data_IF_210751585243
#
_entry.id   IF_210751585243
#
_cell.length_a   1.000
_cell.length_b   1.000
_cell.length_c   1.000
_cell.angle_alpha   90.00
_cell.angle_beta   90.00
_cell.angle_gamma   90.00
#
_symmetry.space_group_name_H-M   'P 1'
#
loop_
_entity.id
_entity.type
_entity.pdbx_description
1 polymer ?
#
# COMPACT_ATOMS: atom_id res chain seq x y z
N UNK A 1 18.59 -14.57 25.23
CA UNK A 1 18.26 -13.89 27.12
C UNK A 1 18.88 -15.37 27.32
N UNK A 2 19.88 -15.26 28.18
CA UNK A 2 20.30 -16.58 29.03
C UNK A 2 20.91 -16.03 30.39
N UNK A 3 19.96 -16.57 31.33
CA UNK A 3 19.84 -16.40 32.69
C UNK A 3 21.12 -17.40 33.16
N UNK A 4 21.87 -17.02 33.98
CA UNK A 4 22.93 -17.54 34.45
C UNK A 4 23.07 -16.78 35.80
N UNK A 5 22.25 -16.79 36.79
CA UNK A 5 22.70 -16.26 38.09
C UNK A 5 22.25 -17.53 39.34
N UNK A 6 23.10 -17.79 39.91
CA UNK A 6 23.00 -18.65 41.80
C UNK A 6 24.15 -19.10 41.87
N UNK A 7 25.32 -19.22 42.08
CA UNK A 7 26.53 -19.65 42.82
C UNK A 7 27.33 -18.86 43.72
N UNK A 8 27.25 -18.85 45.23
CA UNK A 8 27.80 -18.62 45.88
C UNK A 8 27.56 -17.95 47.36
N UNK A 9 27.02 -18.37 48.08
CA UNK A 9 27.06 -17.72 49.41
C UNK A 9 27.48 -18.65 50.51
N UNK A 10 28.28 -19.45 50.69
CA UNK A 10 29.14 -19.84 51.79
C UNK A 10 29.10 -18.84 52.74
N UNK A 11 28.36 -19.27 53.56
CA UNK A 11 28.55 -18.12 55.19
C UNK A 11 29.13 -19.52 55.69
N UNK A 12 29.97 -19.34 56.25
CA UNK A 12 31.11 -19.79 57.31
C UNK A 12 30.71 -19.31 59.15
N UNK A 13 30.03 -20.12 59.23
CA UNK A 13 29.18 -20.09 61.01
C UNK A 13 30.45 -20.11 61.68
N UNK A 14 30.66 -18.50 62.51
CA UNK A 14 31.16 -18.47 63.62
C UNK A 14 32.91 -18.53 63.92
N UNK A 15 33.07 -18.25 64.22
CA UNK A 15 34.76 -17.82 65.40
C UNK A 15 34.69 -18.01 66.51
N UNK A 16 34.65 -19.96 66.74
CA UNK A 16 34.50 -19.65 68.54
C UNK A 16 35.87 -18.25 69.03
N UNK A 17 34.94 -17.33 69.37
CA UNK A 17 35.31 -16.77 70.29
C UNK A 17 35.77 -17.15 71.45
N UNK A 18 37.38 -17.35 71.66
CA UNK A 18 38.04 -18.02 73.12
C UNK A 18 37.63 -16.96 73.74
N UNK A 19 36.79 -17.00 74.79
CA UNK A 19 36.48 -16.46 76.46
C UNK A 19 37.34 -17.07 76.75
N UNK A 20 38.24 -16.90 77.03
CA UNK A 20 39.59 -16.60 78.38
C UNK A 20 38.40 -15.85 78.93
N UNK A 21 37.16 -16.40 79.93
CA UNK A 21 37.02 -16.28 80.87
C UNK A 21 37.67 -16.63 82.26
N UNK A 22 38.53 -15.91 82.74
CA UNK A 22 39.23 -15.86 83.88
C UNK A 22 37.83 -15.84 85.08
N UNK A 23 37.24 -16.92 85.14
CA UNK A 23 36.64 -17.36 86.22
C UNK A 23 37.37 -16.86 87.31
N UNK A 24 37.86 -15.94 88.35
CA UNK A 24 38.39 -15.62 89.47
C UNK A 24 38.24 -16.63 90.29
N UNK A 25 38.88 -17.74 90.77
CA UNK A 25 39.10 -18.66 91.81
C UNK A 25 39.49 -18.08 92.50
N UNK A 26 38.51 -17.91 93.52
CA UNK A 26 39.03 -16.90 94.76
C UNK A 26 40.16 -17.30 96.05
N UNK A 27 40.86 -16.84 95.65
CA UNK A 27 42.06 -17.13 96.48
C UNK A 27 41.72 -18.57 97.53
N UNK A 28 42.50 -19.43 97.50
CA UNK A 28 42.14 -20.71 98.22
C UNK A 28 43.28 -20.38 99.19
N UNK A 29 42.60 -20.55 100.48
CA UNK A 29 44.00 -20.73 101.49
C UNK A 29 44.08 -22.35 101.41
N UNK A 30 45.23 -22.41 100.93
CA UNK A 30 45.88 -23.49 100.79
C UNK A 30 45.77 -24.29 102.27
N UNK A 31 45.39 -25.69 102.09
CA UNK A 31 45.06 -26.19 103.41
C UNK A 31 46.38 -26.63 103.98
N UNK A 32 47.33 -26.46 103.64
CA UNK A 32 48.76 -26.45 104.35
C UNK A 32 49.15 -25.18 104.76
N UNK A 33 48.19 -23.83 105.19
CA UNK A 33 48.95 -23.09 105.52
C UNK A 33 47.54 -22.18 106.56
N UNK A 34 46.62 -23.31 106.90
CA UNK A 34 45.56 -22.88 107.86
C UNK A 34 46.03 -23.10 109.28
N UNK A 35 46.24 -22.04 110.15
CA UNK A 35 45.95 -22.05 111.37
C UNK A 35 45.13 -21.98 112.48
N UNK A 36 44.14 -22.24 111.92
CA UNK A 36 42.62 -22.22 112.88
C UNK A 36 41.79 -23.42 112.21
N UNK A 37 41.00 -23.62 113.55
CA UNK A 37 39.94 -24.81 113.00
C UNK A 37 38.93 -23.97 112.10
N UNK A 38 38.80 -22.72 112.37
CA UNK A 38 37.87 -21.99 111.40
C UNK A 38 38.50 -21.75 109.66
N UNK A 39 39.21 -21.67 109.57
CA UNK A 39 40.47 -21.57 108.31
C UNK A 39 40.03 -23.09 107.73
N UNK A 40 40.46 -24.25 108.65
CA UNK A 40 40.01 -25.72 107.89
C UNK A 40 39.06 -25.61 106.76
N UNK A 41 38.27 -25.35 108.10
CA UNK A 41 36.55 -25.44 107.82
C UNK A 41 36.13 -24.36 106.35
N UNK A 42 36.57 -23.58 106.21
CA UNK A 42 36.63 -22.31 105.05
C UNK A 42 37.28 -22.92 103.63
N UNK A 43 38.60 -23.45 103.95
CA UNK A 43 39.02 -24.48 103.21
C UNK A 43 38.51 -25.55 102.32
N UNK A 44 37.84 -26.22 103.28
CA UNK A 44 37.08 -27.61 103.16
C UNK A 44 35.68 -27.12 102.45
N UNK A 45 35.47 -26.42 102.85
CA UNK A 45 34.07 -25.89 102.06
C UNK A 45 34.34 -25.69 100.54
N UNK A 46 35.14 -24.78 100.31
CA UNK A 46 35.85 -24.18 99.37
C UNK A 46 35.84 -25.56 98.58
N UNK A 47 37.08 -26.10 98.75
CA UNK A 47 37.42 -27.61 98.26
C UNK A 47 36.07 -28.56 97.81
N UNK A 48 35.18 -28.33 98.50
CA UNK A 48 33.64 -29.13 98.62
C UNK A 48 32.92 -28.77 97.65
N UNK A 49 32.90 -27.09 97.08
CA UNK A 49 32.43 -26.50 96.02
C UNK A 49 33.30 -26.37 94.84
N UNK A 50 34.56 -26.48 94.94
CA UNK A 50 35.37 -27.05 93.65
C UNK A 50 34.98 -28.40 93.20
N UNK A 51 35.09 -29.06 94.28
CA UNK A 51 34.73 -30.79 93.56
C UNK A 51 33.18 -31.12 93.51
N UNK A 52 32.47 -30.24 93.68
CA UNK A 52 30.72 -29.97 93.11
C UNK A 52 30.66 -29.59 91.69
N UNK A 53 31.64 -28.42 91.51
CA UNK A 53 31.95 -27.64 90.16
C UNK A 53 32.75 -28.39 89.05
N UNK A 54 33.63 -29.38 89.63
CA UNK A 54 34.48 -29.93 88.82
C UNK A 54 33.73 -31.44 88.27
N UNK A 55 32.66 -31.95 89.35
CA UNK A 55 31.74 -33.38 89.40
C UNK A 55 30.57 -32.74 88.38
N UNK A 56 29.58 -31.29 88.42
CA UNK A 56 28.59 -30.89 87.58
C UNK A 56 29.35 -30.56 85.83
N UNK A 57 30.65 -30.33 85.73
CA UNK A 57 30.83 -30.11 84.80
C UNK A 57 31.49 -31.58 84.06
N UNK A 58 31.82 -32.18 84.69
CA UNK A 58 32.25 -33.75 84.35
C UNK A 58 30.79 -34.33 83.86
N UNK A 59 29.57 -34.33 84.76
CA UNK A 59 28.92 -35.01 84.41
C UNK A 59 27.89 -34.58 83.12
N UNK A 60 28.07 -33.11 82.85
CA UNK A 60 27.28 -32.35 81.73
C UNK A 60 28.37 -32.96 80.49
N UNK A 61 29.48 -33.26 81.11
CA UNK A 61 30.68 -33.48 79.65
C UNK A 61 30.18 -35.11 78.85
N UNK A 62 29.95 -35.98 80.61
CA UNK A 62 29.57 -37.71 79.89
C UNK A 62 27.97 -37.54 79.87
N UNK A 63 26.98 -36.78 79.99
CA UNK A 63 25.82 -36.41 79.25
C UNK A 63 25.59 -36.01 78.04
N UNK A 64 26.50 -35.11 77.35
CA UNK A 64 26.59 -34.63 76.19
C UNK A 64 27.71 -35.75 75.12
N UNK A 65 28.38 -36.41 75.90
CA UNK A 65 28.55 -37.43 75.28
C UNK A 65 28.17 -38.52 74.52
N UNK A 66 26.60 -38.83 75.54
CA UNK A 66 25.92 -39.33 74.38
C UNK A 66 25.04 -39.03 73.42
N UNK A 67 25.01 -37.61 73.68
CA UNK A 67 23.96 -36.84 72.45
C UNK A 67 25.12 -36.55 70.90
N UNK A 68 26.60 -36.29 71.28
CA UNK A 68 26.85 -36.58 70.55
C UNK A 68 27.41 -37.93 69.77
N UNK A 69 27.49 -39.01 70.04
CA UNK A 69 27.41 -40.49 69.69
C UNK A 69 26.27 -40.58 69.05
N UNK A 70 25.20 -40.41 69.12
CA UNK A 70 23.89 -40.43 68.56
C UNK A 70 24.06 -39.71 67.46
N UNK A 71 24.06 -38.35 67.53
CA UNK A 71 24.71 -37.53 66.69
C UNK A 71 25.53 -37.65 65.55
N UNK A 72 26.74 -38.82 65.88
CA UNK A 72 27.41 -39.24 64.68
C UNK A 72 27.30 -40.21 64.15
N UNK A 73 26.11 -41.39 64.66
CA UNK A 73 25.53 -42.51 64.19
C UNK A 73 24.63 -41.97 63.33
N UNK A 74 23.74 -40.89 63.07
CA UNK A 74 22.81 -40.74 62.42
C UNK A 74 23.85 -39.75 61.13
N UNK A 75 24.67 -39.10 61.67
CA UNK A 75 25.61 -38.25 59.92
C UNK A 75 26.14 -39.74 59.60
N UNK A 76 26.64 -40.67 60.12
CA UNK A 76 27.34 -42.17 59.41
C UNK A 76 25.73 -42.70 58.77
N UNK A 77 24.82 -42.50 58.85
CA UNK A 77 23.62 -43.29 58.11
C UNK A 77 23.62 -42.34 56.94
N UNK A 78 23.63 -41.12 57.52
CA UNK A 78 23.19 -40.66 55.84
C UNK A 78 24.28 -40.02 55.17
N UNK A 79 25.78 -40.35 55.53
CA UNK A 79 26.57 -40.57 54.67
C UNK A 79 26.81 -41.71 53.92
N UNK A 80 26.60 -42.60 54.51
CA UNK A 80 25.99 -44.18 53.56
C UNK A 80 24.71 -44.12 52.74
N UNK A 81 23.96 -43.26 53.24
CA UNK A 81 22.19 -42.73 52.17
C UNK A 81 22.75 -42.22 50.85
N UNK A 82 23.90 -41.18 51.14
CA UNK A 82 24.02 -40.48 50.35
C UNK A 82 24.92 -40.67 49.05
N UNK A 83 26.02 -41.86 50.03
CA UNK A 83 26.87 -42.70 48.92
C UNK A 83 26.11 -43.02 48.19
N UNK A 84 25.24 -43.68 48.27
CA UNK A 84 24.36 -44.93 47.27
C UNK A 84 23.47 -44.28 46.61
N UNK A 85 23.02 -42.85 46.79
CA UNK A 85 21.73 -42.08 46.01
C UNK A 85 22.71 -41.37 44.64
N UNK A 86 24.28 -41.16 45.34
CA UNK A 86 25.06 -40.72 44.52
C UNK A 86 25.61 -41.56 43.67
N UNK A 87 25.78 -42.99 43.72
CA UNK A 87 25.79 -43.81 43.30
C UNK A 87 25.02 -44.08 41.78
N UNK A 88 24.05 -44.35 42.45
CA UNK A 88 22.28 -44.24 41.70
C UNK A 88 22.44 -43.19 41.07
N UNK A 89 22.65 -42.15 41.19
CA UNK A 89 22.18 -40.66 40.31
C UNK A 89 23.48 -40.41 39.07
N UNK A 90 24.96 -41.53 39.41
CA UNK A 90 25.94 -41.39 38.70
C UNK A 90 25.82 -42.79 37.57
N UNK A 91 24.79 -43.66 37.64
CA UNK A 91 24.30 -44.46 37.07
C UNK A 91 23.58 -44.36 36.27
N UNK A 92 22.62 -43.04 36.60
CA UNK A 92 21.35 -43.36 35.67
C UNK A 92 22.28 -41.73 34.47
N UNK A 93 22.77 -40.68 35.42
CA UNK A 93 23.45 -39.55 34.24
C UNK A 93 24.47 -40.59 33.20
N UNK A 94 25.22 -41.21 33.43
CA UNK A 94 26.30 -41.89 32.40
C UNK A 94 25.91 -42.91 31.50
N UNK A 95 25.17 -44.00 32.15
CA UNK A 95 24.06 -45.03 31.75
C UNK A 95 23.15 -44.64 30.78
N UNK A 96 21.86 -44.05 31.39
CA UNK A 96 20.67 -43.82 30.73
C UNK A 96 20.66 -42.65 30.04
N UNK A 97 20.74 -41.49 30.55
CA UNK A 97 20.90 -39.96 29.85
C UNK A 97 21.83 -39.98 29.20
N UNK A 98 23.18 -40.26 29.67
CA UNK A 98 24.05 -40.29 28.60
C UNK A 98 23.89 -41.09 26.80
N UNK A 99 23.50 -42.15 27.00
CA UNK A 99 23.16 -42.69 25.79
C UNK A 99 21.44 -42.42 25.41
N UNK A 100 21.10 -42.29 25.65
CA UNK A 100 19.65 -41.61 25.49
C UNK A 100 19.73 -40.05 25.07
N UNK A 101 20.87 -39.34 25.02
CA UNK A 101 21.31 -37.87 24.67
C UNK A 101 21.92 -37.84 23.31
N UNK A 102 22.90 -39.48 23.32
CA UNK A 102 23.79 -39.54 22.06
C UNK A 102 22.87 -40.83 20.97
N UNK A 103 21.45 -41.01 21.57
CA UNK A 103 21.08 -41.62 20.45
C UNK A 103 19.75 -40.40 20.17
N UNK A 104 19.59 -39.09 20.73
CA UNK A 104 18.42 -38.40 20.25
C UNK A 104 19.45 -37.50 19.37
N UNK A 105 20.64 -37.38 19.72
CA UNK A 105 21.64 -36.23 18.79
C UNK A 105 21.77 -37.40 17.25
N UNK A 106 22.04 -38.26 18.10
CA UNK A 106 22.28 -39.09 16.43
C UNK A 106 20.85 -39.19 15.28
N UNK A 107 19.52 -39.41 16.02
CA UNK A 107 18.51 -39.73 15.68
C UNK A 107 18.06 -38.20 15.03
N UNK A 108 17.59 -36.65 15.48
CA UNK A 108 17.64 -35.20 15.17
C UNK A 108 18.92 -35.32 13.96
N UNK A 109 20.29 -35.86 13.98
CA UNK A 109 20.95 -34.93 13.03
C UNK A 109 20.46 -36.43 11.35
N UNK A 110 19.88 -37.49 11.51
CA UNK A 110 19.61 -38.35 10.62
C UNK A 110 18.11 -37.48 9.88
N UNK A 111 17.27 -37.07 10.60
CA UNK A 111 15.86 -36.58 10.66
C UNK A 111 16.18 -35.27 10.04
N UNK A 112 17.46 -34.25 10.71
CA UNK A 112 17.82 -32.86 9.71
C UNK A 112 18.36 -33.05 8.44
N UNK A 113 18.61 -34.35 8.33
CA UNK A 113 19.57 -34.76 7.14
C UNK A 113 18.75 -34.68 6.14
N UNK A 114 17.49 -35.99 6.09
CA UNK A 114 16.63 -36.29 5.09
C UNK A 114 15.19 -35.18 5.05
N UNK A 115 15.24 -34.27 6.26
CA UNK A 115 14.65 -32.85 5.86
C UNK A 115 15.26 -32.43 4.91
N UNK A 116 16.75 -31.79 4.70
CA UNK A 116 17.40 -31.13 3.92
C UNK A 116 17.46 -31.91 2.73
N UNK A 117 17.16 -33.37 2.60
CA UNK A 117 17.29 -34.02 1.21
C UNK A 117 16.01 -33.90 0.47
N UNK A 118 14.87 -33.91 1.47
CA UNK A 118 13.50 -33.89 1.11
C UNK A 118 13.56 -32.29 0.45
N UNK A 119 13.83 -31.18 1.12
CA UNK A 119 13.43 -29.72 0.62
C UNK A 119 14.48 -29.68 -0.92
N UNK A 120 15.34 -30.27 -0.85
CA UNK A 120 16.40 -30.29 -2.11
C UNK A 120 15.46 -30.69 -3.21
N UNK A 121 15.14 -31.82 -3.10
CA UNK A 121 14.28 -32.67 -4.20
C UNK A 121 12.85 -31.79 -4.27
N UNK A 122 12.21 -31.67 -3.30
CA UNK A 122 11.05 -30.48 -3.86
C UNK A 122 11.49 -29.27 -4.88
N UNK A 123 12.54 -28.87 -4.10
CA UNK A 123 12.78 -27.38 -4.76
C UNK A 123 13.47 -27.45 -6.51
N UNK A 124 14.09 -28.86 -6.62
CA UNK A 124 14.26 -29.27 -8.01
C UNK A 124 13.27 -29.96 -8.42
N UNK A 125 12.03 -30.45 -8.06
CA UNK A 125 10.87 -31.28 -8.77
C UNK A 125 9.64 -29.93 -8.90
N UNK A 126 9.94 -28.92 -8.49
CA UNK A 126 9.22 -27.35 -8.71
C UNK A 126 10.21 -26.74 -9.96
N UNK A 127 11.14 -26.58 -9.76
CA UNK A 127 12.27 -26.49 -11.59
C UNK A 127 11.58 -27.16 -12.59
N UNK A 128 11.26 -28.49 -12.26
CA UNK A 128 11.31 -29.35 -13.23
C UNK A 128 9.79 -28.73 -14.18
N UNK A 129 8.63 -29.09 -12.59
CA UNK A 129 7.50 -28.53 -13.04
C UNK A 129 7.05 -27.49 -14.02
N UNK A 130 8.20 -26.42 -13.72
CA UNK A 130 8.29 -24.88 -14.25
C UNK A 130 8.78 -24.98 -15.79
N UNK A 131 9.39 -25.68 -15.92
CA UNK A 131 9.47 -25.95 -17.24
C UNK A 131 8.72 -26.93 -18.30
N UNK A 132 8.73 -27.92 -17.68
CA UNK A 132 7.24 -28.87 -18.04
C UNK A 132 6.33 -27.81 -18.69
N UNK A 133 5.65 -27.21 -17.43
CA UNK A 133 4.75 -26.11 -17.83
C UNK A 133 5.33 -25.13 -19.25
N UNK A 134 7.16 -24.72 -18.96
CA UNK A 134 7.19 -23.45 -19.65
C UNK A 134 6.90 -24.21 -21.08
N UNK A 135 7.55 -25.31 -21.66
CA UNK A 135 7.60 -26.14 -22.81
C UNK A 135 6.10 -26.30 -22.88
N UNK A 136 4.68 -27.09 -22.42
CA UNK A 136 3.74 -26.99 -22.70
C UNK A 136 3.14 -25.45 -23.20
N UNK A 137 3.63 -24.23 -22.64
CA UNK A 137 3.48 -22.89 -22.92
C UNK A 137 3.62 -22.85 -24.20
N UNK A 138 5.16 -22.97 -24.68
CA UNK A 138 5.70 -22.57 -25.92
C UNK A 138 5.24 -23.83 -27.10
N UNK A 139 5.13 -24.66 -27.44
CA UNK A 139 4.27 -25.53 -27.73
C UNK A 139 2.94 -24.92 -28.30
N UNK A 140 1.62 -24.62 -27.01
CA UNK A 140 0.77 -24.33 -26.78
C UNK A 140 0.69 -22.97 -28.20
N UNK A 141 1.62 -21.53 -27.97
CA UNK A 141 1.89 -20.65 -28.65
C UNK A 141 1.77 -20.99 -30.01
N UNK A 142 3.00 -21.76 -30.51
CA UNK A 142 3.53 -21.72 -31.83
C UNK A 142 2.15 -23.05 -32.60
N UNK A 143 1.58 -24.07 -31.48
CA UNK A 143 0.33 -24.49 -32.44
C UNK A 143 -1.02 -23.95 -32.26
N UNK A 144 -1.11 -22.87 -31.70
CA UNK A 144 -2.35 -22.02 -31.72
C UNK A 144 -1.89 -20.98 -32.55
N UNK A 145 -0.71 -20.49 -33.13
CA UNK A 145 -0.76 -19.53 -33.93
C UNK A 145 -0.33 -19.98 -35.07
N UNK A 146 0.10 -21.31 -35.79
CA UNK A 146 0.17 -21.84 -36.64
C UNK A 146 -1.53 -22.32 -37.66
N UNK A 147 -1.70 -23.29 -37.87
CA UNK A 147 -2.79 -23.68 -38.94
C UNK A 147 -4.07 -22.95 -38.19
N UNK A 148 -4.85 -22.97 -36.60
CA UNK A 148 -6.15 -22.63 -36.30
C UNK A 148 -6.38 -21.28 -35.95
N UNK A 149 -5.29 -20.41 -36.04
CA UNK A 149 -5.33 -19.63 -36.23
C UNK A 149 -5.44 -18.71 -34.87
N UNK A 150 -6.29 -19.38 -33.81
CA UNK A 150 -6.93 -19.48 -32.54
C UNK A 150 -5.68 -18.15 -31.32
N UNK A 151 -6.09 -17.26 -31.94
CA UNK A 151 -5.12 -15.74 -30.90
C UNK A 151 -5.19 -15.50 -29.48
N UNK A 152 -6.32 -16.07 -29.32
CA UNK A 152 -6.95 -16.09 -27.97
C UNK A 152 -6.25 -17.16 -27.01
N UNK A 153 -6.20 -18.31 -27.04
CA UNK A 153 -5.59 -19.54 -27.06
C UNK A 153 -3.88 -19.14 -26.84
N UNK A 154 -3.29 -18.53 -27.75
CA UNK A 154 -1.96 -17.96 -28.08
C UNK A 154 -2.14 -17.48 -26.75
N UNK A 155 -2.47 -16.12 -26.67
CA UNK A 155 -2.30 -15.20 -25.98
C UNK A 155 -2.34 -15.95 -24.66
N UNK A 156 -3.23 -16.68 -24.25
CA UNK A 156 -3.26 -17.66 -23.26
C UNK A 156 -2.43 -18.37 -22.34
N UNK A 157 -1.34 -18.97 -23.03
CA UNK A 157 -0.28 -19.55 -23.14
C UNK A 157 0.56 -18.64 -23.36
N UNK A 158 1.26 -17.47 -23.40
CA UNK A 158 2.15 -16.20 -23.25
C UNK A 158 1.57 -15.60 -22.13
N UNK A 159 0.26 -16.01 -21.67
CA UNK A 159 0.27 -15.44 -20.15
C UNK A 159 0.50 -16.18 -18.95
N UNK A 160 0.46 -17.54 -19.29
CA UNK A 160 1.02 -18.43 -18.40
C UNK A 160 2.22 -18.82 -18.12
N UNK A 161 3.14 -18.55 -19.31
CA UNK A 161 4.34 -18.59 -19.44
C UNK A 161 4.66 -16.93 -19.04
N UNK A 162 4.44 -16.29 -18.66
CA UNK A 162 4.98 -14.57 -18.25
C UNK A 162 4.70 -15.09 -16.78
N UNK A 163 3.93 -15.70 -16.29
CA UNK A 163 4.42 -16.12 -14.75
C UNK A 163 5.60 -17.18 -14.04
N UNK A 164 6.13 -17.88 -14.93
CA UNK A 164 7.23 -18.35 -14.75
C UNK A 164 8.33 -17.29 -14.33
N UNK A 165 8.97 -17.88 -13.54
CA UNK A 165 10.02 -16.93 -13.63
C UNK A 165 11.21 -16.96 -14.42
N UNK A 166 11.66 -15.83 -14.87
CA UNK A 166 12.55 -15.37 -15.77
C UNK A 166 13.93 -16.00 -15.59
N UNK A 167 14.59 -16.69 -14.49
CA UNK A 167 15.90 -17.72 -14.08
C UNK A 167 15.43 -18.87 -14.72
N UNK A 168 14.31 -19.27 -14.86
CA UNK A 168 14.00 -20.68 -15.29
C UNK A 168 13.82 -20.75 -16.88
N UNK A 169 13.11 -19.17 -17.19
CA UNK A 169 12.73 -19.37 -18.71
C UNK A 169 14.40 -18.87 -19.63
N UNK A 170 15.11 -18.50 -18.75
CA UNK A 170 16.38 -18.15 -19.48
C UNK A 170 17.30 -18.92 -18.99
N UNK A 171 17.13 -20.39 -18.23
CA UNK A 171 17.56 -21.28 -17.44
C UNK A 171 18.32 -21.87 -18.47
N UNK A 172 19.76 -22.80 -18.59
CA UNK A 172 20.50 -23.57 -18.97
C UNK A 172 19.86 -24.87 -19.07
N UNK A 173 19.08 -25.54 -18.16
CA UNK A 173 18.18 -26.73 -18.68
C UNK A 173 17.17 -26.34 -18.94
N UNK A 174 16.15 -24.93 -19.37
CA UNK A 174 15.19 -25.02 -19.98
C UNK A 174 15.54 -24.77 -21.79
N UNK A 175 16.97 -23.99 -22.08
CA UNK A 175 17.14 -24.19 -23.13
C UNK A 175 17.77 -25.67 -24.27
N UNK A 176 17.96 -26.51 -23.26
CA UNK A 176 18.27 -27.81 -23.55
C UNK A 176 16.98 -28.98 -23.78
N UNK A 177 15.99 -28.52 -22.99
CA UNK A 177 14.76 -29.61 -22.53
C UNK A 177 13.88 -29.15 -23.13
N UNK A 178 13.49 -27.85 -23.36
CA UNK A 178 11.83 -26.96 -24.14
C UNK A 178 11.86 -26.84 -25.38
N UNK A 179 13.16 -27.06 -26.46
CA UNK A 179 13.37 -26.86 -27.84
C UNK A 179 12.62 -28.21 -28.04
N UNK A 180 12.17 -28.38 -29.57
CA UNK A 180 11.70 -29.54 -30.18
C UNK A 180 12.27 -29.81 -31.57
N UNK A 181 12.05 -30.64 -32.49
CA UNK A 181 12.19 -30.50 -33.28
C UNK A 181 11.21 -29.65 -34.60
N UNK A 182 10.67 -29.31 -34.13
CA UNK A 182 8.84 -28.10 -34.15
C UNK A 182 9.63 -27.06 -34.10
N UNK A 183 10.55 -26.66 -33.04
CA UNK A 183 10.48 -25.14 -32.56
C UNK A 183 12.10 -25.40 -31.77
N UNK A 184 12.89 -25.02 -32.51
CA UNK A 184 14.56 -25.69 -32.95
C UNK A 184 15.04 -24.47 -31.70
N UNK A 185 14.18 -23.06 -31.56
CA UNK A 185 14.65 -21.73 -31.20
C UNK A 185 14.73 -21.95 -29.60
N UNK A 186 15.69 -21.31 -28.91
CA UNK A 186 15.16 -21.35 -26.99
C UNK A 186 13.99 -20.64 -27.13
N UNK A 187 13.64 -21.06 -25.38
CA UNK A 187 11.94 -20.75 -25.40
C UNK A 187 11.90 -19.27 -24.99
N UNK A 188 12.80 -18.58 -24.58
CA UNK A 188 12.73 -17.04 -24.54
C UNK A 188 12.06 -16.25 -26.03
N UNK A 189 13.47 -16.95 -27.17
CA UNK A 189 13.22 -16.25 -28.03
C UNK A 189 11.93 -16.56 -29.10
N UNK A 190 11.18 -17.89 -28.79
CA UNK A 190 10.17 -18.13 -29.26
C UNK A 190 9.21 -17.48 -28.86
N UNK A 191 8.93 -17.18 -26.89
CA UNK A 191 8.13 -16.66 -26.77
C UNK A 191 8.18 -15.00 -27.14
N UNK A 192 8.90 -14.63 -27.02
CA UNK A 192 9.61 -13.25 -27.45
C UNK A 192 9.42 -12.34 -28.82
N UNK A 193 9.40 -13.71 -30.07
CA UNK A 193 8.94 -13.62 -31.45
C UNK A 193 7.20 -13.89 -31.26
N UNK A 194 6.99 -14.63 -30.62
CA UNK A 194 5.10 -15.24 -31.00
C UNK A 194 4.86 -13.50 -30.52
N UNK A 195 4.58 -13.06 -29.09
CA UNK A 195 4.70 -11.74 -28.19
C UNK A 195 4.31 -10.42 -29.35
N UNK A 196 5.36 -10.87 -30.33
CA UNK A 196 5.21 -9.35 -31.19
C UNK A 196 4.91 -9.51 -32.20
N UNK A 197 4.26 -11.01 -32.68
CA UNK A 197 3.67 -11.24 -33.98
C UNK A 197 2.47 -11.13 -33.25
N UNK A 198 2.05 -11.67 -32.66
CA UNK A 198 0.73 -11.15 -32.03
C UNK A 198 0.56 -9.45 -32.03
N UNK A 199 1.19 -9.30 -31.39
CA UNK A 199 0.82 -7.62 -31.30
C UNK A 199 1.01 -6.87 -32.14
N UNK A 200 1.44 -6.95 -33.51
CA UNK A 200 1.31 -6.53 -34.60
C UNK A 200 -0.23 -6.83 -35.11
N UNK A 201 -0.35 -8.03 -35.04
CA UNK A 201 -1.28 -9.07 -35.53
C UNK A 201 -2.65 -7.74 -34.78
N UNK A 202 -2.70 -7.92 -33.96
CA UNK A 202 -3.85 -7.15 -32.82
C UNK A 202 -3.80 -5.78 -32.61
N UNK A 203 -2.58 -4.85 -33.36
CA UNK A 203 -2.85 -3.82 -33.60
C UNK A 203 -3.55 -3.58 -35.07
N UNK A 204 -3.33 -4.50 -35.32
CA UNK A 204 -4.08 -4.40 -37.50
C UNK A 204 -5.13 -4.95 -37.30
N UNK A 205 -5.93 -5.90 -36.45
CA UNK A 205 -7.54 -6.45 -36.22
C UNK A 205 -7.72 -5.02 -35.54
N UNK A 206 -7.22 -4.36 -34.38
CA UNK A 206 -8.53 -3.51 -33.72
C UNK A 206 -8.71 -2.22 -34.42
N UNK A 207 -7.35 -1.82 -35.03
CA UNK A 207 -7.61 -0.76 -36.23
C UNK A 207 -8.67 -0.73 -36.90
N UNK A 208 -9.07 -2.25 -37.50
CA UNK A 208 -9.77 -2.89 -38.93
C UNK A 208 -11.07 -2.70 -37.88
N UNK A 209 -11.60 -3.20 -36.68
CA UNK A 209 -12.52 -3.05 -35.97
C UNK A 209 -13.15 -2.08 -35.42
N UNK A 210 -12.15 -1.28 -35.28
CA UNK A 210 -12.97 0.64 -34.90
C UNK A 210 -13.23 0.99 -36.20
N UNK A 211 -12.46 0.97 -37.40
CA UNK A 211 -12.55 1.07 -38.41
C UNK A 211 -14.18 0.65 -39.46
N UNK A 212 -14.37 -0.41 -39.22
CA UNK A 212 -15.57 -1.40 -38.89
C UNK A 212 -16.94 -0.65 -38.04
N UNK A 213 -16.36 0.22 -37.03
CA UNK A 213 -17.55 0.62 -36.13
C UNK A 213 -18.01 -0.80 -35.17
N UNK A 214 -16.83 -1.87 -35.12
CA UNK A 214 -17.50 -3.37 -34.26
C UNK A 214 -16.98 -3.21 -32.78
N UNK A 215 -17.67 -2.45 -32.06
CA UNK A 215 -17.39 -2.31 -30.48
C UNK A 215 -16.71 -3.73 -29.96
N UNK A 216 -17.85 -4.81 -30.50
CA UNK A 216 -17.56 -6.33 -29.56
C UNK A 216 -16.11 -6.66 -30.21
N UNK A 217 -15.77 -6.61 -31.39
CA UNK A 217 -14.14 -6.98 -32.00
C UNK A 217 -13.43 -6.35 -31.09
N UNK A 218 -13.72 -4.97 -31.17
CA UNK A 218 -12.56 -3.89 -30.71
C UNK A 218 -12.24 -3.85 -29.28
N UNK A 219 -13.09 -4.43 -28.29
CA UNK A 219 -13.50 -5.22 -26.92
C UNK A 219 -12.69 -6.20 -26.84
N UNK A 220 -12.55 -7.28 -27.80
CA UNK A 220 -12.63 -8.34 -27.66
C UNK A 220 -10.60 -8.62 -27.85
N UNK A 221 -9.90 -7.71 -28.65
CA UNK A 221 -8.85 -7.41 -28.59
C UNK A 221 -8.10 -6.57 -27.66
N UNK A 222 -8.70 -5.73 -27.65
CA UNK A 222 -8.19 -5.08 -25.90
C UNK A 222 -7.83 -5.56 -25.03
N UNK A 223 -8.64 -6.84 -25.04
CA UNK A 223 -8.78 -7.86 -23.72
C UNK A 223 -7.37 -8.66 -23.89
N UNK A 224 -6.66 -8.53 -25.28
CA UNK A 224 -5.41 -9.86 -25.13
C UNK A 224 -4.66 -8.97 -25.15
N UNK A 225 -4.22 -7.36 -25.39
CA UNK A 225 -2.98 -6.90 -24.95
C UNK A 225 -2.31 -7.11 -23.55
N UNK A 226 -2.92 -7.41 -22.45
CA UNK A 226 -2.22 -7.26 -21.07
C UNK A 226 -2.13 -9.30 -20.84
N UNK A 227 -2.99 -9.83 -21.81
CA UNK A 227 -2.17 -11.49 -21.64
C UNK A 227 -0.45 -11.34 -22.40
N UNK A 228 -0.59 -10.97 -23.51
CA UNK A 228 0.77 -10.87 -24.31
C UNK A 228 1.78 -9.57 -23.72
N UNK A 229 1.97 -9.55 -22.19
CA UNK A 229 2.82 -8.54 -21.43
C UNK A 229 2.86 -6.77 -22.28
N UNK A 230 2.00 -6.35 -22.95
CA UNK A 230 2.06 -5.61 -23.68
C UNK A 230 0.65 -4.37 -23.12
N UNK A 231 0.49 -4.35 -21.93
CA UNK A 231 -0.52 -3.30 -21.61
C UNK A 231 -0.84 -1.62 -21.78
N UNK A 232 0.60 -1.20 -22.19
CA UNK A 232 0.66 0.32 -22.71
C UNK A 232 0.08 0.21 -23.61
N UNK A 233 0.69 -0.93 -24.85
CA UNK A 233 0.24 -0.56 -26.27
C UNK A 233 -0.98 -0.18 -25.94
N UNK A 234 -1.74 -1.44 -25.69
CA UNK A 234 -3.66 -1.73 -25.39
C UNK A 234 -4.04 -0.34 -25.04
N UNK A 235 -3.60 0.12 -24.39
CA UNK A 235 -3.90 1.47 -23.77
C UNK A 235 -4.05 2.61 -24.46
N UNK A 236 -2.86 2.95 -25.39
CA UNK A 236 -2.74 3.73 -26.35
C UNK A 236 -3.53 3.47 -27.31
N UNK A 237 -3.63 2.58 -28.21
CA UNK A 237 -4.11 2.63 -29.06
C UNK A 237 -6.11 2.48 -28.74
N UNK A 238 -6.57 2.21 -27.70
CA UNK A 238 -8.05 1.90 -26.71
C UNK A 238 -8.34 3.93 -26.81
N UNK A 239 -7.13 4.35 -26.07
CA UNK A 239 -7.10 5.69 -26.23
C UNK A 239 -7.80 6.56 -26.75
N UNK A 240 -6.91 6.62 -28.07
CA UNK A 240 -7.21 6.81 -29.02
C UNK A 240 -8.46 6.22 -30.17
N UNK A 241 -8.80 5.50 -29.75
CA UNK A 241 -10.16 5.12 -30.47
C UNK A 241 -11.15 5.61 -29.75
N UNK A 242 -11.13 5.80 -28.47
CA UNK A 242 -12.25 6.34 -27.64
C UNK A 242 -12.22 7.89 -28.21
N UNK A 243 -11.02 8.54 -27.61
CA UNK A 243 -10.88 10.00 -27.98
C UNK A 243 -11.53 10.49 -29.87
N UNK A 244 -11.16 9.26 -31.01
CA UNK A 244 -12.11 9.62 -31.89
C UNK A 244 -13.40 9.50 -32.16
N UNK A 245 -14.20 8.75 -31.48
CA UNK A 245 -15.56 8.60 -30.73
C UNK A 245 -16.04 9.80 -29.91
N UNK A 246 -15.10 10.51 -29.21
CA UNK A 246 -15.36 11.78 -28.81
C UNK A 246 -15.56 12.85 -29.82
N UNK A 247 -14.37 13.15 -30.30
CA UNK A 247 -14.59 13.93 -31.05
C UNK A 247 -15.48 13.84 -32.44
N UNK A 248 -15.92 12.57 -33.26
CA UNK A 248 -16.63 12.26 -34.19
C UNK A 248 -18.06 12.79 -33.42
N UNK A 249 -18.49 12.43 -32.29
CA UNK A 249 -19.86 12.65 -31.76
C UNK A 249 -19.67 14.38 -31.41
N UNK A 250 -18.95 15.12 -30.89
CA UNK A 250 -18.63 16.07 -30.99
C UNK A 250 -18.65 17.10 -32.13
N UNK A 251 -18.40 16.99 -33.05
CA UNK A 251 -18.36 17.56 -34.19
C UNK A 251 -19.76 17.18 -34.72
N UNK A 252 -20.31 15.82 -35.04
CA UNK A 252 -21.79 15.83 -35.02
C UNK A 252 -23.01 16.62 -34.52
N UNK A 253 -22.64 16.82 -32.68
CA UNK A 253 -23.71 17.50 -32.07
C UNK A 253 -23.39 19.20 -32.54
N UNK A 254 -22.19 19.67 -32.90
CA UNK A 254 -22.25 21.09 -33.27
C UNK A 254 -22.84 21.51 -35.07
N UNK A 255 -22.98 20.65 -35.59
CA UNK A 255 -22.75 20.26 -36.91
C UNK A 255 -24.48 20.46 -37.04
N UNK A 256 -25.28 19.44 -36.45
CA UNK A 256 -26.68 19.21 -36.13
C UNK A 256 -27.62 20.35 -35.92
N UNK A 257 -26.82 21.77 -35.47
CA UNK A 257 -27.35 22.56 -35.60
C UNK A 257 -27.31 23.51 -36.44
N UNK A 258 -27.29 22.91 -37.51
CA UNK A 258 -27.01 24.04 -39.02
C UNK A 258 -28.06 24.46 -38.81
N UNK A 259 -29.85 24.44 -38.82
CA UNK A 259 -31.16 25.14 -39.25
C UNK A 259 -30.35 26.64 -38.34
N UNK A 260 -30.14 27.68 -38.76
CA UNK A 260 -29.74 28.98 -38.55
C UNK A 260 -30.92 29.81 -37.18
N UNK A 261 -32.11 29.43 -37.07
CA UNK A 261 -32.90 29.85 -36.21
C UNK A 261 -32.46 29.24 -34.68
N UNK A 262 -32.04 27.73 -34.75
CA UNK A 262 -31.38 27.29 -33.54
C UNK A 262 -30.40 27.94 -32.78
N UNK A 263 -29.26 27.95 -33.85
CA UNK A 263 -27.67 28.80 -33.29
C UNK A 263 -28.02 29.96 -32.48
N UNK A 264 -28.68 31.09 -33.37
CA UNK A 264 -29.16 32.75 -32.97
C UNK A 264 -30.11 32.47 -31.47
N UNK A 265 -30.82 31.74 -31.43
CA UNK A 265 -31.98 31.30 -30.32
C UNK A 265 -31.56 30.61 -29.31
N UNK A 266 -30.85 30.93 -28.51
CA UNK A 266 -30.74 29.87 -27.23
C UNK A 266 -29.48 29.46 -26.75
N UNK A 267 -29.26 28.74 -25.95
CA UNK A 267 -27.87 27.84 -24.76
C UNK A 267 -27.00 26.87 -25.65
N UNK A 268 -27.13 27.04 -27.17
CA UNK A 268 -27.06 26.08 -28.48
C UNK A 268 -25.58 25.83 -28.01
N UNK A 269 -24.44 26.38 -27.42
CA UNK A 269 -23.30 26.04 -27.50
C UNK A 269 -22.62 25.71 -26.03
N UNK A 270 -23.61 25.66 -25.38
CA UNK A 270 -23.33 25.40 -23.24
C UNK A 270 -24.17 23.87 -24.00
N UNK A 271 -25.62 23.99 -24.28
CA UNK A 271 -25.70 22.54 -24.43
C UNK A 271 -24.71 21.28 -25.43
N UNK A 272 -24.13 22.04 -26.41
CA UNK A 272 -22.99 21.35 -27.21
C UNK A 272 -21.96 20.57 -26.37
N UNK A 273 -20.89 22.11 -25.52
CA UNK A 273 -20.78 21.60 -24.19
C UNK A 273 -21.02 20.54 -23.01
N UNK A 274 -22.19 20.42 -22.81
CA UNK A 274 -23.15 19.50 -21.91
C UNK A 274 -22.74 18.48 -22.38
N UNK A 275 -23.52 18.16 -24.10
CA UNK A 275 -23.49 16.70 -24.11
C UNK A 275 -21.82 16.14 -24.64
N UNK A 276 -20.55 17.18 -24.70
CA UNK A 276 -19.64 16.57 -24.90
C UNK A 276 -19.16 15.89 -23.36
N UNK A 277 -19.10 17.13 -22.09
CA UNK A 277 -18.87 16.62 -20.51
C UNK A 277 -19.56 14.92 -20.28
N UNK A 278 -20.90 14.96 -20.94
CA UNK A 278 -21.78 13.96 -20.69
C UNK A 278 -21.46 12.66 -21.31
N UNK A 279 -21.23 12.85 -22.67
CA UNK A 279 -20.28 11.89 -23.24
C UNK A 279 -19.18 10.95 -22.65
N UNK A 280 -18.47 12.08 -22.31
CA UNK A 280 -16.56 11.32 -22.13
C UNK A 280 -16.85 11.08 -20.53
N UNK A 281 -17.74 11.58 -19.58
CA UNK A 281 -18.56 11.07 -18.21
C UNK A 281 -19.14 9.78 -18.16
N UNK A 282 -20.04 9.23 -19.53
CA UNK A 282 -20.28 8.54 -20.13
C UNK A 282 -19.14 6.64 -19.89
N UNK A 283 -18.33 7.35 -20.89
CA UNK A 283 -16.87 6.80 -21.53
C UNK A 283 -16.39 6.53 -20.08
N UNK A 284 -16.24 7.60 -19.07
CA UNK A 284 -15.30 6.59 -18.15
C UNK A 284 -16.18 5.71 -17.21
N UNK A 285 -17.47 6.09 -17.32
CA UNK A 285 -18.15 5.37 -16.09
C UNK A 285 -18.13 3.89 -16.81
N UNK A 286 -18.68 3.74 -18.04
CA UNK A 286 -19.04 2.72 -18.62
C UNK A 286 -17.80 1.72 -18.67
N UNK A 287 -16.61 2.38 -19.32
CA UNK A 287 -15.33 1.92 -19.85
C UNK A 287 -14.29 1.65 -18.50
N UNK A 288 -14.63 1.99 -17.50
CA UNK A 288 -13.81 2.13 -16.35
C UNK A 288 -13.79 0.79 -15.49
N UNK A 289 -14.62 0.14 -15.55
CA UNK A 289 -14.70 -1.25 -14.98
C UNK A 289 -14.21 -2.44 -16.07
N UNK A 290 -13.92 -2.06 -17.39
CA UNK A 290 -13.85 -2.74 -18.00
C UNK A 290 -11.84 -2.86 -18.28
N UNK A 291 -11.44 -1.60 -18.29
CA UNK A 291 -10.24 -1.24 -18.13
C UNK A 291 -9.54 -2.03 -16.80
N UNK A 292 -10.00 -1.76 -15.25
CA UNK A 292 -9.20 -2.34 -14.60
C UNK A 292 -9.68 -3.48 -14.70
N UNK A 293 -10.32 -4.26 -14.78
CA UNK A 293 -10.34 -5.76 -14.97
C UNK A 293 -9.08 -6.63 -15.41
N UNK A 294 -9.09 -5.63 -17.01
CA UNK A 294 -8.04 -6.61 -17.46
C UNK A 294 -6.78 -5.88 -17.38
N UNK A 295 -6.56 -4.67 -17.26
CA UNK A 295 -5.24 -4.01 -17.29
C UNK A 295 -4.89 -3.90 -15.63
N UNK A 296 -5.74 -3.53 -14.70
CA UNK A 296 -5.21 -3.62 -12.98
C UNK A 296 -5.89 -1.99 -12.96
N UNK A 297 -5.67 -1.88 -11.39
CA UNK A 297 -6.29 -0.80 -10.93
C UNK A 297 -5.43 0.42 -11.60
N UNK A 298 -6.28 2.11 -11.45
CA UNK A 298 -5.42 2.89 -11.89
C UNK A 298 -5.17 3.43 -12.91
N UNK A 299 -5.34 2.13 -13.89
CA UNK A 299 -4.89 2.32 -15.35
C UNK A 299 -5.94 3.28 -16.08
N UNK A 300 -6.90 3.26 -15.69
CA UNK A 300 -8.12 4.04 -16.38
C UNK A 300 -7.36 5.52 -16.25
N UNK A 301 -6.76 5.95 -15.41
CA UNK A 301 -6.02 7.32 -15.16
C UNK A 301 -5.49 7.62 -16.73
N UNK A 302 -4.48 6.95 -17.31
CA UNK A 302 -4.05 6.92 -18.41
C UNK A 302 -4.92 7.21 -19.60
N UNK A 303 -6.00 7.03 -19.48
CA UNK A 303 -7.12 6.88 -20.58
C UNK A 303 -8.13 8.47 -20.10
N UNK A 304 -8.48 8.96 -18.95
CA UNK A 304 -8.58 9.85 -18.59
C UNK A 304 -7.82 10.70 -19.13
N UNK A 305 -6.42 11.24 -19.08
CA UNK A 305 -5.59 11.99 -19.44
C UNK A 305 -5.52 12.24 -20.88
N UNK A 306 -5.92 10.81 -21.97
CA UNK A 306 -5.97 11.38 -23.26
C UNK A 306 -7.36 11.58 -23.56
N UNK A 307 -8.65 10.93 -22.88
CA UNK A 307 -9.62 12.41 -22.66
C UNK A 307 -9.83 13.48 -22.49
N UNK A 308 -9.32 14.12 -21.92
CA UNK A 308 -9.09 15.33 -21.01
C UNK A 308 -8.36 16.37 -22.16
N UNK A 309 -7.36 15.75 -22.82
CA UNK A 309 -6.74 16.65 -24.42
C UNK A 309 -7.53 16.13 -25.33
N UNK A 310 -8.43 15.88 -25.84
CA UNK A 310 -9.19 15.40 -26.39
C UNK A 310 -10.85 16.40 -25.99
N UNK A 311 -11.24 16.25 -24.88
CA UNK A 311 -12.03 17.20 -24.69
C UNK A 311 -11.66 18.93 -24.83
N UNK A 312 -10.22 19.25 -24.14
CA UNK A 312 -9.79 20.63 -24.33
C UNK A 312 -10.08 20.77 -25.91
N UNK A 313 -9.23 20.15 -26.82
CA UNK A 313 -9.61 20.35 -28.21
C UNK A 313 -11.21 20.28 -28.57
N UNK A 314 -11.73 20.04 -28.52
CA UNK A 314 -13.25 19.78 -29.23
C UNK A 314 -14.09 20.92 -28.55
N UNK A 315 -14.05 21.02 -26.89
CA UNK A 315 -14.12 22.43 -26.20
C UNK A 315 -13.43 23.54 -26.50
N UNK A 316 -12.13 23.99 -27.03
CA UNK A 316 -12.23 24.61 -27.72
C UNK A 316 -12.68 25.15 -29.13
N UNK A 317 -12.74 24.21 -29.68
CA UNK A 317 -13.25 24.75 -30.75
C UNK A 317 -14.69 24.86 -30.87
N UNK A 318 -15.77 23.87 -29.64
CA UNK A 318 -17.02 24.71 -29.65
C UNK A 318 -17.11 26.17 -29.15
N UNK A 319 -16.06 26.43 -28.32
CA UNK A 319 -15.64 27.88 -27.54
C UNK A 319 -15.22 28.74 -28.35
N UNK A 320 -14.86 28.64 -29.06
CA UNK A 320 -13.89 29.84 -30.19
C UNK A 320 -15.26 29.45 -31.61
N UNK A 321 -15.85 28.73 -31.99
CA UNK A 321 -16.86 29.15 -32.98
C UNK A 321 -18.38 29.97 -31.56
N UNK A 322 -18.66 29.75 -30.86
CA UNK A 322 -19.22 30.53 -29.86
C UNK A 322 -18.85 31.69 -30.06
N UNK A 323 -17.27 32.11 -29.71
CA UNK A 323 -17.11 33.56 -29.79
C UNK A 323 -17.12 34.32 -30.58
N UNK A 324 -16.70 33.57 -31.54
CA UNK A 324 -16.96 34.29 -33.09
C UNK A 324 -18.35 34.25 -33.68
N UNK A 325 -19.49 33.95 -33.62
CA UNK A 325 -20.62 33.69 -33.57
C UNK A 325 -21.34 34.80 -32.89
N UNK A 326 -21.23 34.94 -31.43
CA UNK A 326 -21.92 35.63 -30.56
C UNK A 326 -20.46 37.42 -30.72
N UNK A 327 -19.60 37.40 -32.12
CA UNK A 327 -18.86 38.22 -31.60
C UNK A 327 -18.39 39.53 -30.16
N UNK A 328 -17.92 38.24 -29.65
CA UNK A 328 -17.55 38.20 -27.99
C UNK A 328 -16.46 39.67 -27.74
N UNK A 329 -15.28 39.52 -28.45
CA UNK A 329 -13.91 40.67 -28.76
C UNK A 329 -14.19 41.90 -29.10
N UNK A 330 -15.66 41.35 -29.90
CA UNK A 330 -16.16 43.55 -30.45
C UNK A 330 -17.24 44.00 -29.40
N UNK A 331 -18.24 42.91 -28.88
CA UNK A 331 -18.58 43.44 -27.88
C UNK A 331 -17.98 43.85 -26.27
N UNK A 332 -16.93 43.01 -26.01
CA UNK A 332 -15.65 43.20 -24.88
C UNK A 332 -15.04 45.05 -25.52
N UNK A 333 -14.71 45.18 -26.75
CA UNK A 333 -14.18 46.32 -27.39
C UNK A 333 -15.32 47.56 -26.87
N UNK A 334 -16.71 47.44 -27.45
CA UNK A 334 -17.76 48.20 -26.99
C UNK A 334 -18.08 48.90 -25.64
N UNK A 335 -17.96 47.65 -24.98
CA UNK A 335 -17.34 47.70 -23.23
C UNK A 335 -17.03 48.90 -22.86
N UNK A 336 -15.51 48.38 -23.19
CA UNK A 336 -14.30 49.16 -22.75
C UNK A 336 -14.37 50.01 -23.35
N UNK A 337 -14.75 50.84 -24.60
CA UNK A 337 -15.14 52.32 -25.26
C UNK A 337 -16.23 52.83 -24.88
N UNK A 338 -17.25 51.99 -23.67
CA UNK A 338 -18.17 52.92 -23.74
C UNK A 338 -17.81 54.12 -22.68
N UNK A 339 -18.16 55.62 -22.79
CA UNK A 339 -18.29 56.57 -22.12
C UNK A 339 -18.53 56.87 -20.98
N UNK A 340 -19.51 55.33 -20.50
CA UNK A 340 -20.40 56.07 -19.79
C UNK A 340 -20.91 57.05 -19.88
N UNK A 341 -21.46 57.61 -21.11
CA UNK A 341 -21.96 58.99 -21.49
C UNK A 341 -23.30 59.57 -20.40
N UNK A 342 -24.00 58.03 -19.78
CA UNK A 342 -25.16 58.67 -19.21
C UNK A 342 -24.55 59.03 -17.57
N UNK A 343 -23.66 58.63 -17.12
CA UNK A 343 -23.15 59.24 -16.14
C UNK A 343 -22.12 60.76 -16.30
N UNK A 344 -21.88 60.67 -16.84
CA UNK A 344 -21.05 61.94 -17.76
C UNK A 344 -22.13 62.66 -17.78
N UNK A 345 -23.38 62.43 -18.35
CA UNK A 345 -24.51 63.76 -18.67
C UNK A 345 -24.88 64.00 -16.80
N UNK A 346 -25.08 62.75 -15.80
CA UNK A 346 -25.12 63.00 -14.83
C UNK A 346 -24.40 64.12 -13.99
N UNK A 347 -23.09 64.23 -14.24
CA UNK A 347 -22.30 65.35 -13.51
C UNK A 347 -21.93 66.47 -14.39
N UNK A 348 -22.75 66.70 -15.24
CA UNK A 348 -23.10 68.17 -16.02
C UNK A 348 -24.35 68.48 -15.55
N UNK A 349 -23.94 70.15 -14.70
CA UNK A 349 -25.29 71.12 -14.19
C UNK A 349 -25.94 71.09 -15.53
N UNK A 350 -27.55 71.42 -14.75
CA UNK A 350 -28.54 71.24 -15.54
C UNK A 350 -28.41 73.00 -16.63
N UNK A 351 -28.22 72.73 -17.79
CA UNK A 351 -28.20 74.07 -18.16
C UNK A 351 -29.44 74.46 -18.67
N UNK A 352 -29.26 75.93 -18.09
CA UNK A 352 -30.79 76.19 -17.89
C UNK A 352 -31.15 76.93 -19.67
N UNK A 353 -32.19 76.79 -19.82
CA UNK A 353 -33.46 76.37 -21.10
C UNK A 353 -33.27 77.79 -21.22
N UNK A 354 -31.97 78.56 -22.18
CA UNK A 354 -31.92 79.98 -23.02
C UNK A 354 -33.76 80.17 -23.47
N UNK A 355 -34.22 80.42 -23.12
CA UNK A 355 -35.46 81.74 -23.27
C UNK A 355 -35.44 81.52 -24.96
N UNK A 356 -36.30 81.34 -25.64
CA UNK A 356 -36.72 81.75 -27.21
C UNK A 356 -37.78 82.21 -26.77
N UNK A 357 -38.36 83.21 -27.12
CA UNK A 357 -39.75 84.21 -26.99
C UNK A 357 -40.93 83.25 -27.56
N UNK A 358 -42.54 83.08 -27.38
CA UNK A 358 -43.13 82.22 -27.75
C UNK A 358 -43.89 83.13 -28.63
N UNK A 359 -44.39 82.46 -30.09
CA UNK A 359 -45.14 83.16 -31.05
C UNK A 359 -46.58 82.25 -31.30
N UNK A 360 -47.56 82.78 -31.09
CA UNK A 360 -48.76 82.14 -30.74
C UNK A 360 -49.00 82.40 -32.56
N UNK A 361 -49.66 81.16 -32.94
CA UNK A 361 -49.89 80.77 -34.44
C UNK A 361 -50.02 79.84 -35.01
N UNK A 362 -51.30 79.28 -34.67
CA UNK A 362 -52.33 78.38 -35.50
C UNK A 362 -51.87 76.89 -35.85
N UNK A 363 -52.85 75.47 -35.76
CA UNK A 363 -52.18 74.34 -35.81
C UNK A 363 -52.64 73.81 -36.89
N UNK A 364 -51.88 72.86 -37.48
CA UNK A 364 -51.68 72.08 -38.85
C UNK A 364 -51.17 71.02 -38.60
N UNK A 365 -51.85 70.27 -38.99
CA UNK A 365 -52.24 68.43 -39.22
C UNK A 365 -50.33 68.11 -39.04
N UNK A 366 -50.36 67.26 -37.75
CA UNK A 366 -49.99 65.67 -38.08
C UNK A 366 -49.83 65.15 -39.38
N UNK A 367 -48.66 65.01 -39.60
CA UNK A 367 -48.03 64.41 -41.15
C UNK A 367 -47.01 64.29 -41.45
N UNK A 368 -46.15 63.86 -40.69
CA UNK A 368 -44.52 63.85 -41.11
C UNK A 368 -43.85 63.48 -39.61
N UNK A 369 -43.66 62.00 -39.01
CA UNK A 369 -42.59 61.71 -38.55
C UNK A 369 -41.62 61.37 -39.51
N UNK A 370 -40.84 62.59 -39.67
CA UNK A 370 -39.39 62.64 -39.87
C UNK A 370 -38.86 61.90 -38.13
N UNK A 371 -38.88 60.97 -38.32
CA UNK A 371 -37.83 60.53 -37.73
C UNK A 371 -36.17 60.82 -37.46
N UNK A 372 -36.07 62.05 -37.03
CA UNK A 372 -34.81 62.69 -36.86
C UNK A 372 -33.68 61.75 -36.30
N UNK A 373 -32.93 61.12 -37.22
CA UNK A 373 -31.54 60.90 -36.36
C UNK A 373 -30.98 61.49 -35.33
N UNK A 374 -31.88 60.97 -34.06
CA UNK A 374 -31.39 61.08 -32.77
C UNK A 374 -30.73 59.91 -32.49
N UNK A 375 -29.03 60.32 -32.10
CA UNK A 375 -28.17 59.15 -32.14
C UNK A 375 -28.13 58.32 -30.66
N UNK A 376 -29.19 57.08 -30.99
CA UNK A 376 -29.20 56.36 -30.16
C UNK A 376 -29.04 54.65 -31.04
N UNK A 377 -27.85 54.32 -31.17
CA UNK A 377 -27.54 52.70 -31.59
C UNK A 377 -25.92 52.95 -31.40
N UNK A 378 -25.26 53.75 -30.57
CA UNK A 378 -23.78 53.18 -30.03
C UNK A 378 -23.86 53.32 -28.76
N UNK A 379 -24.51 52.50 -28.32
CA UNK A 379 -24.70 51.81 -26.92
C UNK A 379 -24.42 50.31 -27.26
N UNK A 380 -23.81 49.80 -25.75
CA UNK A 380 -23.83 48.47 -25.60
C UNK A 380 -25.22 48.05 -25.24
N UNK A 381 -25.83 46.99 -26.02
CA UNK A 381 -27.14 46.43 -25.30
C UNK A 381 -26.96 45.88 -24.41
N UNK A 382 -27.36 45.83 -23.25
CA UNK A 382 -27.49 45.45 -21.89
C UNK A 382 -28.31 43.76 -21.67
N UNK A 383 -29.12 43.42 -22.68
CA UNK A 383 -29.70 42.61 -22.68
C UNK A 383 -29.00 41.47 -23.32
N UNK A 384 -28.51 42.16 -24.67
CA UNK A 384 -27.77 40.46 -25.03
C UNK A 384 -26.51 40.71 -24.43
N UNK A 385 -25.70 41.19 -23.86
CA UNK A 385 -24.47 41.01 -22.81
C UNK A 385 -25.17 40.43 -21.27
N UNK A 386 -26.12 40.16 -20.87
CA UNK A 386 -26.72 39.62 -19.95
C UNK A 386 -26.98 38.02 -20.73
N UNK A 387 -27.75 37.78 -21.78
CA UNK A 387 -27.50 36.60 -22.81
C UNK A 387 -26.34 35.93 -22.95
N UNK A 388 -24.82 37.05 -23.16
CA UNK A 388 -23.80 36.03 -23.19
C UNK A 388 -23.40 35.57 -21.84
N UNK A 389 -23.86 36.50 -20.36
CA UNK A 389 -23.21 35.86 -19.28
C UNK A 389 -23.84 34.80 -18.92
N UNK A 390 -24.93 34.86 -19.06
CA UNK A 390 -26.02 33.76 -18.74
C UNK A 390 -25.60 32.41 -19.54
N UNK A 391 -24.99 32.18 -20.69
CA UNK A 391 -24.35 31.33 -21.73
C UNK A 391 -23.23 31.09 -20.82
N UNK A 392 -22.25 31.65 -20.80
CA UNK A 392 -21.46 31.81 -19.83
C UNK A 392 -21.33 30.97 -18.95
N UNK A 393 -22.32 31.54 -17.71
CA UNK A 393 -22.11 30.98 -16.16
C UNK A 393 -22.97 29.70 -16.40
N UNK A 394 -23.45 29.14 -17.45
CA UNK A 394 -23.84 27.90 -18.04
C UNK A 394 -23.08 26.70 -18.00
N UNK A 395 -22.06 27.50 -19.17
CA UNK A 395 -20.90 26.80 -19.74
C UNK A 395 -19.46 26.49 -18.37
N UNK A 396 -19.30 27.61 -17.73
CA UNK A 396 -18.76 27.54 -16.41
C UNK A 396 -19.34 26.84 -15.28
N UNK A 397 -20.18 26.18 -15.19
CA UNK A 397 -21.40 25.73 -14.08
C UNK A 397 -21.35 24.26 -14.63
N UNK A 398 -21.21 23.75 -16.07
CA UNK A 398 -20.74 22.27 -16.67
C UNK A 398 -19.61 22.00 -16.56
N UNK A 399 -18.53 22.59 -17.08
CA UNK A 399 -17.32 22.45 -16.66
C UNK A 399 -16.31 22.23 -15.13
N UNK A 400 -17.38 22.73 -13.96
CA UNK A 400 -16.97 22.46 -12.97
C UNK A 400 -17.60 21.35 -12.18
N UNK A 401 -18.89 20.61 -13.10
CA UNK A 401 -19.48 19.62 -12.32
C UNK A 401 -18.45 18.28 -13.22
N UNK A 402 -18.28 18.71 -14.28
CA UNK A 402 -17.25 17.76 -14.96
C UNK A 402 -16.00 17.68 -14.50
N UNK A 403 -15.24 18.77 -14.06
CA UNK A 403 -13.73 18.34 -13.50
C UNK A 403 -13.75 17.71 -11.95
N UNK A 404 -15.01 18.11 -11.40
CA UNK A 404 -15.56 17.35 -9.79
C UNK A 404 -15.99 16.32 -10.17
N UNK A 405 -16.17 15.77 -11.36
CA UNK A 405 -16.51 14.41 -11.57
C UNK A 405 -15.51 12.94 -11.97
N UNK A 406 -14.47 14.06 -12.52
CA UNK A 406 -13.10 13.53 -12.75
C UNK A 406 -12.42 13.31 -12.02
N UNK A 407 -12.20 14.58 -11.18
CA UNK A 407 -11.71 14.41 -10.16
C UNK A 407 -11.80 13.59 -8.99
N UNK A 408 -13.25 13.43 -8.61
CA UNK A 408 -13.62 12.02 -7.61
C UNK A 408 -12.95 10.73 -8.42
N UNK A 409 -13.35 10.69 -10.26
CA UNK A 409 -12.45 9.11 -10.56
C UNK A 409 -11.20 9.00 -10.56
N UNK A 410 -10.28 10.07 -10.39
CA UNK A 410 -8.57 10.09 -10.30
C UNK A 410 -8.20 9.98 -8.88
N UNK A 411 -8.92 10.35 -8.19
CA UNK A 411 -8.71 9.91 -6.58
C UNK A 411 -8.56 8.79 -6.33
N UNK A 412 -7.66 7.79 -6.48
CA UNK A 412 -7.29 6.39 -6.50
C UNK A 412 -7.96 5.95 -5.00
N UNK A 413 -8.72 4.90 -4.70
CA UNK A 413 -8.65 4.08 -3.24
C UNK A 413 -7.81 3.30 -3.58
#
# INVERSE_FOLDING_TARGET
MRNTNGLSKYHLPGQLQNDHDKDVVPSTVDVYQAKSIADIRVSLSLLSEQEASTSARLNNLVTSQKDLTDELGRLDLLRAQIGSQAVATRSISNGILSRAASTATRISGAVKRLDFEQARVRSTLDVVEQVAELKACVLGVTGSMGAPQDWETAAGYLNRASKIPKGIVNGAFAEEIVPTAEVPDPPKLTLDHAAESLRGLFLREFEKAAQEGNGGKVTRFFKLFPLIGKPEVGLDVYGRYVCQGVASRARANLNAGTGGYQRREGFFYANALTKLFEHIAQIVEHHGGLVERHYGAGRMVKVIERLQLEADVQGGIVLDTWSDERNVDRKLTDVRSYAFTFLVQSFLPPQPARSGTPRAGSPAKRGSAAESHAGEDEGVDMKEVDSILSEIAIMLARWSLYSSFIAAKCKVE
#
